data_IF_946748459898
#
_entry.id   IF_946748459898
#
_cell.length_a   1.000
_cell.length_b   1.000
_cell.length_c   1.000
_cell.angle_alpha   90.00
_cell.angle_beta   90.00
_cell.angle_gamma   90.00
#
_symmetry.space_group_name_H-M   'P 1'
#
loop_
_entity.id
_entity.type
_entity.pdbx_description
1 polymer ?
#
# COMPACT_ATOMS: atom_id res chain seq x y z
N UNK A 1 0.81 8.13 -23.08
CA UNK A 1 0.68 6.99 -24.47
C UNK A 1 1.97 6.16 -24.31
N UNK A 2 1.65 4.69 -23.35
CA UNK A 2 2.71 3.92 -23.08
C UNK A 2 3.41 3.24 -24.65
N UNK A 3 4.38 3.22 -24.76
CA UNK A 3 5.24 2.50 -25.83
C UNK A 3 5.72 1.41 -25.30
N UNK A 4 5.23 0.08 -25.22
CA UNK A 4 6.02 -1.11 -24.73
C UNK A 4 6.84 -1.53 -26.27
N UNK A 5 7.99 -1.75 -25.79
CA UNK A 5 9.05 -2.36 -26.86
C UNK A 5 9.69 -3.76 -26.87
N UNK A 6 9.30 -4.61 -27.47
CA UNK A 6 10.16 -5.57 -27.55
C UNK A 6 10.73 -6.84 -27.15
N UNK A 7 9.59 -7.04 -25.81
CA UNK A 7 9.64 -8.36 -24.84
C UNK A 7 9.06 -9.37 -25.75
N UNK A 8 10.40 -10.78 -25.62
CA UNK A 8 9.81 -11.66 -26.53
C UNK A 8 9.89 -12.92 -24.80
N UNK A 9 8.58 -13.07 -24.41
CA UNK A 9 8.47 -13.47 -23.15
C UNK A 9 8.91 -15.13 -23.74
N UNK A 10 9.83 -15.77 -22.89
CA UNK A 10 10.10 -17.09 -22.85
C UNK A 10 9.67 -18.01 -23.06
N UNK A 11 9.00 -19.14 -23.85
CA UNK A 11 8.32 -20.35 -24.37
C UNK A 11 8.39 -21.13 -23.52
N UNK A 12 7.49 -21.63 -22.26
CA UNK A 12 7.29 -22.82 -21.69
C UNK A 12 5.93 -23.52 -22.42
N UNK A 13 6.58 -23.79 -23.29
CA UNK A 13 4.74 -24.64 -24.24
C UNK A 13 4.38 -25.68 -23.13
N UNK A 14 3.45 -25.30 -22.66
CA UNK A 14 3.01 -26.39 -21.70
C UNK A 14 1.86 -26.31 -20.89
N UNK A 15 2.01 -25.10 -19.80
CA UNK A 15 1.10 -24.45 -19.41
C UNK A 15 -0.26 -23.14 -19.49
N UNK A 16 -1.27 -23.56 -19.54
CA UNK A 16 -2.26 -22.60 -19.96
C UNK A 16 -1.79 -21.10 -19.12
N UNK A 17 -1.38 -21.28 -17.79
CA UNK A 17 -1.23 -20.10 -16.98
C UNK A 17 0.25 -19.74 -17.23
N UNK A 18 0.95 -19.24 -18.02
CA UNK A 18 1.95 -18.56 -18.30
C UNK A 18 2.22 -17.46 -18.29
N UNK A 19 2.89 -16.27 -18.27
CA UNK A 19 3.67 -14.92 -18.34
C UNK A 19 2.63 -14.48 -18.94
N UNK A 20 2.48 -14.59 -20.51
CA UNK A 20 1.74 -14.14 -21.31
C UNK A 20 0.35 -14.45 -20.95
N UNK A 21 -0.53 -15.17 -21.08
CA UNK A 21 -2.20 -15.29 -20.78
C UNK A 21 -2.06 -14.51 -19.42
N UNK A 22 -1.53 -14.46 -18.15
CA UNK A 22 -0.98 -13.37 -17.17
C UNK A 22 -1.25 -12.06 -17.36
N UNK A 23 -0.10 -11.82 -18.34
CA UNK A 23 -0.62 -10.43 -18.56
C UNK A 23 -1.62 -10.10 -19.84
N UNK A 24 -2.09 -10.50 -20.44
CA UNK A 24 -3.17 -10.90 -21.16
C UNK A 24 -4.32 -10.87 -20.26
N UNK A 25 -4.67 -11.27 -19.32
CA UNK A 25 -5.69 -11.24 -18.59
C UNK A 25 -5.68 -9.83 -17.70
N UNK A 26 -4.45 -9.61 -17.57
CA UNK A 26 -4.54 -8.45 -16.54
C UNK A 26 -4.58 -7.12 -17.60
N UNK A 27 -4.16 -7.00 -18.79
CA UNK A 27 -4.68 -5.85 -19.35
C UNK A 27 -6.06 -5.91 -19.61
N UNK A 28 -6.68 -6.75 -20.33
CA UNK A 28 -8.03 -7.15 -19.85
C UNK A 28 -9.26 -6.77 -18.68
N UNK A 29 -8.37 -6.88 -17.75
CA UNK A 29 -8.97 -6.52 -16.59
C UNK A 29 -9.11 -4.68 -16.27
N UNK A 30 -7.46 -4.55 -16.74
CA UNK A 30 -7.99 -2.97 -16.88
C UNK A 30 -8.77 -2.37 -17.85
N UNK A 31 -8.90 -2.81 -18.88
CA UNK A 31 -9.86 -2.62 -19.90
C UNK A 31 -11.22 -2.74 -19.41
N UNK A 32 -11.54 -4.22 -18.75
CA UNK A 32 -13.14 -4.27 -18.06
C UNK A 32 -13.18 -3.53 -17.08
N UNK A 33 -12.37 -2.54 -16.52
CA UNK A 33 -12.79 -1.72 -15.45
C UNK A 33 -12.68 -0.40 -15.86
N UNK A 34 -12.18 -0.06 -17.04
CA UNK A 34 -12.25 1.66 -17.87
C UNK A 34 -10.81 2.32 -17.48
N UNK A 35 -9.79 1.55 -17.35
CA UNK A 35 -8.59 2.39 -16.94
C UNK A 35 -8.02 2.49 -18.05
N UNK A 36 -7.86 1.42 -19.36
CA UNK A 36 -7.37 1.93 -20.40
C UNK A 36 -8.81 1.63 -21.57
N UNK A 37 -8.70 2.39 -22.31
CA UNK A 37 -9.98 2.44 -23.83
C UNK A 37 -10.34 2.03 -24.44
N UNK A 38 -8.88 1.12 -24.94
CA UNK A 38 -8.67 0.40 -26.09
C UNK A 38 -7.65 -0.93 -25.86
N UNK A 39 -8.44 -1.78 -25.67
CA UNK A 39 -7.85 -3.43 -25.27
C UNK A 39 -8.80 -4.20 -26.59
N UNK A 40 -7.85 -5.13 -27.13
CA UNK A 40 -8.84 -6.57 -27.91
C UNK A 40 -7.77 -7.57 -27.45
N UNK A 41 -7.85 -8.69 -26.39
CA UNK A 41 -7.13 -9.33 -26.10
C UNK A 41 -7.44 -10.57 -27.34
N UNK A 42 -8.47 -10.41 -28.22
CA UNK A 42 -7.93 -11.11 -29.57
C UNK A 42 -7.34 -11.25 -30.67
N UNK A 43 -6.92 -9.42 -30.41
CA UNK A 43 -5.71 -8.78 -31.60
C UNK A 43 -3.96 -8.74 -30.86
N UNK A 44 -4.09 -9.46 -29.74
CA UNK A 44 -3.06 -9.37 -29.10
C UNK A 44 -2.54 -10.74 -28.80
N UNK A 45 -2.10 -11.62 -29.82
CA UNK A 45 -1.48 -12.55 -30.65
C UNK A 45 -0.45 -12.39 -31.12
N UNK A 46 1.15 -13.07 -30.49
CA UNK A 46 2.38 -13.26 -30.85
C UNK A 46 2.77 -12.13 -31.95
N UNK A 47 3.61 -11.40 -30.91
CA UNK A 47 4.57 -9.86 -31.72
C UNK A 47 3.62 -9.03 -32.49
N UNK A 48 2.12 -8.85 -31.62
CA UNK A 48 1.56 -7.79 -32.60
C UNK A 48 2.07 -6.64 -31.21
N UNK A 49 1.94 -5.09 -31.47
CA UNK A 49 1.91 -4.00 -30.91
C UNK A 49 0.29 -3.33 -30.40
N UNK A 50 0.11 -3.33 -29.39
CA UNK A 50 -1.32 -2.91 -29.22
C UNK A 50 -0.73 -1.61 -28.23
N UNK A 51 -1.13 -0.79 -28.73
CA UNK A 51 -1.32 1.10 -28.04
C UNK A 51 -2.68 0.94 -27.30
N UNK A 52 -2.64 1.34 -26.09
CA UNK A 52 -3.63 2.01 -25.23
C UNK A 52 -4.35 2.91 -24.85
N UNK A 53 -5.23 4.12 -25.01
CA UNK A 53 -5.43 5.26 -24.38
C UNK A 53 -5.27 4.91 -22.70
N UNK A 54 -5.01 5.66 -22.13
CA UNK A 54 -5.41 5.41 -20.66
C UNK A 54 -6.31 6.70 -19.97
N UNK A 55 -7.39 6.14 -19.47
CA UNK A 55 -8.14 6.62 -18.45
C UNK A 55 -7.37 7.44 -17.50
N UNK A 56 -6.52 8.53 -17.80
CA UNK A 56 -5.98 9.29 -16.31
C UNK A 56 -7.03 9.48 -15.37
N UNK A 57 -7.92 9.56 -15.13
CA UNK A 57 -9.10 9.78 -14.33
C UNK A 57 -8.85 8.71 -13.24
N UNK A 58 -8.73 7.41 -13.86
CA UNK A 58 -8.86 6.71 -13.02
C UNK A 58 -7.04 6.33 -12.49
N UNK A 59 -6.27 6.40 -13.51
CA UNK A 59 -4.71 6.05 -13.33
C UNK A 59 -4.27 6.88 -12.34
N UNK A 60 -4.75 8.68 -11.88
CA UNK A 60 -4.58 9.71 -11.24
C UNK A 60 -5.95 10.02 -10.64
N UNK A 61 -6.17 9.77 -9.87
CA UNK A 61 -7.73 10.04 -9.05
C UNK A 61 -7.58 11.03 -7.92
N UNK A 62 -8.25 11.84 -7.83
CA UNK A 62 -8.11 12.79 -6.98
C UNK A 62 -8.20 12.81 -5.65
N UNK A 63 -8.41 11.92 -5.60
CA UNK A 63 -8.59 11.42 -4.12
C UNK A 63 -8.14 9.91 -3.92
N UNK A 64 -8.12 9.69 -2.58
CA UNK A 64 -7.68 7.70 -2.59
C UNK A 64 -6.44 6.84 -3.27
N UNK A 65 -4.98 8.26 -3.32
CA UNK A 65 -3.87 7.74 -4.07
C UNK A 65 -2.69 7.55 -2.60
N UNK A 66 -2.27 6.22 -3.01
CA UNK A 66 -0.87 6.60 -2.61
C UNK A 66 0.32 7.31 -3.03
N UNK A 67 1.31 8.17 -2.28
CA UNK A 67 2.28 8.61 -3.07
C UNK A 67 3.58 7.58 -2.57
N UNK A 68 4.46 7.21 -3.75
CA UNK A 68 5.54 6.50 -3.93
C UNK A 68 6.65 7.19 -4.08
N UNK A 69 7.47 7.65 -3.17
CA UNK A 69 8.88 8.48 -3.44
C UNK A 69 10.37 7.62 -4.36
N UNK A 70 10.39 9.07 -5.05
CA UNK A 70 11.80 8.45 -5.82
C UNK A 70 13.19 7.66 -5.19
N UNK A 71 13.16 8.60 -3.68
CA UNK A 71 13.77 7.77 -2.83
C UNK A 71 13.49 6.07 -1.71
N UNK A 72 11.93 6.22 -1.70
CA UNK A 72 11.74 4.68 -2.08
C UNK A 72 11.82 4.22 -2.66
N UNK A 73 11.73 4.19 -4.00
CA UNK A 73 11.52 3.42 -5.16
C UNK A 73 13.36 3.34 -5.22
N UNK A 74 13.62 3.74 -5.34
CA UNK A 74 15.58 3.55 -5.17
C UNK A 74 15.90 2.47 -3.88
N UNK A 75 15.66 2.99 -2.40
CA UNK A 75 16.10 1.61 -1.63
C UNK A 75 15.46 0.41 -1.90
N UNK A 76 14.04 0.50 -2.28
CA UNK A 76 13.46 -1.05 -3.00
C UNK A 76 14.43 -1.82 -4.02
N UNK A 77 14.54 -0.46 -4.92
CA UNK A 77 15.52 -0.97 -6.49
C UNK A 77 16.60 -1.94 -5.84
N UNK A 78 17.13 -1.07 -4.83
CA UNK A 78 18.69 -1.79 -4.57
C UNK A 78 18.87 -2.30 -3.55
N UNK A 79 17.57 -3.14 -2.91
CA UNK A 79 17.81 -4.05 -1.80
C UNK A 79 17.90 -5.35 -2.34
N UNK A 80 18.69 -6.68 -1.68
CA UNK A 80 18.87 -7.64 -2.50
C UNK A 80 18.75 -8.54 -1.24
N UNK A 81 17.48 -9.20 -1.68
CA UNK A 81 16.57 -10.32 -0.66
C UNK A 81 17.55 -11.64 -0.52
N UNK A 82 17.58 -11.86 0.82
CA UNK A 82 18.19 -13.52 1.04
C UNK A 82 17.14 -14.33 0.87
N UNK A 83 15.76 -14.02 0.52
CA UNK A 83 14.52 -15.00 0.62
C UNK A 83 14.09 -14.45 -0.89
N UNK A 84 14.25 -15.72 -1.51
CA UNK A 84 14.19 -15.96 -3.20
C UNK A 84 13.08 -15.51 -3.34
N UNK A 85 11.88 -16.35 -2.38
CA UNK A 85 10.28 -16.02 -3.12
C UNK A 85 9.81 -14.55 -3.16
N UNK A 86 10.44 -13.61 -2.01
CA UNK A 86 10.22 -11.72 -1.81
C UNK A 86 11.28 -11.54 -2.77
N UNK A 87 10.51 -10.62 -3.92
CA UNK A 87 10.99 -10.25 -5.32
C UNK A 87 10.58 -8.11 -5.30
N UNK A 88 11.16 -7.63 -5.55
CA UNK A 88 10.47 -5.97 -5.76
C UNK A 88 9.61 -5.67 -6.02
N UNK A 89 8.49 -6.62 -6.73
CA UNK A 89 7.38 -6.49 -7.08
C UNK A 89 6.20 -6.18 -5.92
N UNK A 90 6.35 -7.63 -5.21
CA UNK A 90 5.52 -8.07 -3.74
C UNK A 90 6.21 -6.68 -2.98
N UNK A 91 7.63 -6.04 -2.60
CA UNK A 91 7.87 -4.92 -1.52
C UNK A 91 7.04 -3.70 -2.17
N UNK A 92 7.01 -3.57 -3.56
CA UNK A 92 6.20 -2.08 -3.72
C UNK A 92 4.53 -2.69 -4.30
N UNK A 93 4.02 -3.64 -4.19
CA UNK A 93 2.83 -3.57 -3.63
C UNK A 93 2.16 -4.09 -2.59
N UNK A 94 3.16 -4.22 -1.25
CA UNK A 94 2.46 -4.30 -0.11
C UNK A 94 3.14 -2.44 0.08
N UNK A 95 4.29 -1.82 -0.35
CA UNK A 95 4.04 -0.50 -0.09
C UNK A 95 2.60 0.05 -0.30
N UNK A 96 2.40 0.11 -1.84
CA UNK A 96 1.29 0.80 -2.67
C UNK A 96 -0.04 0.53 -1.72
N UNK A 97 -0.13 -0.55 -1.32
CA UNK A 97 -1.15 -0.99 -0.51
C UNK A 97 -1.23 -0.10 0.83
N UNK A 98 -0.25 -0.15 1.58
CA UNK A 98 0.02 0.91 2.74
C UNK A 98 -0.96 1.87 2.55
N UNK A 99 0.11 2.55 1.51
CA UNK A 99 -0.08 3.62 1.14
C UNK A 99 -1.49 4.26 0.43
N UNK A 100 -2.08 3.55 -0.29
CA UNK A 100 -3.08 3.73 -0.79
C UNK A 100 -4.18 3.66 0.58
N UNK A 101 -4.07 2.83 1.68
CA UNK A 101 -5.15 2.96 2.67
C UNK A 101 -4.51 3.67 4.06
N UNK A 102 -3.71 4.27 3.66
CA UNK A 102 -3.39 5.70 5.09
C UNK A 102 -4.27 6.43 5.02
N UNK A 103 -4.44 6.81 5.91
CA UNK A 103 -5.70 8.11 6.17
C UNK A 103 -4.49 9.36 6.38
N UNK A 104 -4.58 10.15 5.54
CA UNK A 104 -4.12 11.59 5.60
C UNK A 104 -4.67 12.35 5.88
N UNK A 105 -4.59 13.29 6.29
CA UNK A 105 -4.91 14.51 6.62
C UNK A 105 -4.31 15.65 5.39
N UNK A 106 -5.52 16.57 5.29
CA UNK A 106 -5.17 17.43 3.96
C UNK A 106 -3.70 18.24 4.18
N UNK A 107 -3.07 18.54 2.90
CA UNK A 107 -1.87 19.16 2.93
C UNK A 107 -1.66 20.40 3.55
N UNK A 108 -2.40 20.68 4.81
CA UNK A 108 -2.21 22.20 5.27
C UNK A 108 -0.81 21.89 6.26
N UNK A 109 -0.17 22.95 6.12
CA UNK A 109 1.15 22.86 7.06
C UNK A 109 0.78 23.67 8.41
N UNK A 110 0.11 24.73 8.35
CA UNK A 110 -0.76 24.90 9.44
C UNK A 110 -2.22 24.24 9.85
N UNK A 111 -2.92 24.09 11.16
CA UNK A 111 -3.68 23.83 11.27
C UNK A 111 -4.60 22.38 11.58
N UNK A 112 -3.72 21.53 11.93
CA UNK A 112 -3.71 20.46 12.39
C UNK A 112 -4.22 20.74 14.13
N UNK A 113 -5.02 20.65 14.78
CA UNK A 113 -5.07 21.01 16.10
C UNK A 113 -4.76 19.56 16.60
N UNK A 114 -4.36 19.71 17.80
CA UNK A 114 -3.96 18.15 18.56
C UNK A 114 -5.43 17.65 18.60
N UNK A 115 -6.15 18.06 18.65
CA UNK A 115 -7.31 17.28 18.36
C UNK A 115 -8.19 16.31 17.52
N UNK A 116 -7.66 16.89 16.10
CA UNK A 116 -7.37 16.69 14.88
C UNK A 116 -6.85 15.69 14.71
N UNK A 117 -5.21 15.57 15.01
CA UNK A 117 -4.56 14.56 15.30
C UNK A 117 -4.82 13.08 15.62
N UNK A 118 -5.21 13.40 17.06
CA UNK A 118 -6.05 12.24 17.84
C UNK A 118 -7.57 11.84 17.42
N UNK A 119 -7.94 12.47 16.61
CA UNK A 119 -9.36 12.15 16.02
C UNK A 119 -9.21 10.85 14.60
N UNK A 120 -8.17 11.76 14.12
CA UNK A 120 -8.11 11.44 12.43
C UNK A 120 -6.24 10.88 12.31
N UNK A 121 -5.63 10.06 13.26
CA UNK A 121 -4.24 9.87 13.25
C UNK A 121 -4.14 9.62 11.81
N UNK A 122 -2.52 9.92 11.33
CA UNK A 122 -2.09 9.37 9.99
C UNK A 122 -1.69 7.78 9.96
N UNK A 123 -2.74 7.13 9.87
CA UNK A 123 -2.02 5.59 10.06
C UNK A 123 -2.76 5.03 8.91
N UNK A 124 -2.17 3.55 8.50
CA UNK A 124 -3.10 2.52 7.98
C UNK A 124 -2.69 1.34 9.24
N UNK A 125 -4.01 0.52 9.30
CA UNK A 125 -3.69 -0.59 9.90
C UNK A 125 -4.83 -1.40 9.53
N UNK A 126 -4.35 -2.84 10.04
CA UNK A 126 -4.82 -4.13 8.99
C UNK A 126 -4.11 -5.54 9.54
N UNK A 127 -4.89 -6.47 9.07
CA UNK A 127 -4.30 -8.06 9.94
C UNK A 127 -3.55 -8.53 8.20
N UNK A 128 -2.30 -9.43 8.44
CA UNK A 128 -1.79 -10.24 7.40
C UNK A 128 -2.53 -10.63 6.43
N UNK A 129 -3.61 -11.55 6.78
CA UNK A 129 -4.76 -12.18 6.67
C UNK A 129 -5.73 -11.72 5.24
N UNK A 130 -6.08 -10.06 5.70
CA UNK A 130 -7.14 -8.99 5.26
C UNK A 130 -5.87 -8.57 3.63
N UNK A 131 -4.49 -8.38 4.16
CA UNK A 131 -3.81 -7.55 3.19
C UNK A 131 -3.31 -9.02 1.95
N UNK A 132 -3.32 -10.30 2.67
CA UNK A 132 -2.86 -11.62 1.74
C UNK A 132 -3.97 -11.60 0.91
N UNK A 133 -5.22 -11.10 1.33
CA UNK A 133 -6.49 -11.45 0.39
C UNK A 133 -6.91 -10.58 -0.69
N UNK A 134 -6.38 -9.61 -0.33
CA UNK A 134 -6.54 -8.19 -1.27
C UNK A 134 -5.29 -8.39 -2.27
N UNK A 135 -4.06 -8.37 -1.86
CA UNK A 135 -3.68 -8.70 -2.94
C UNK A 135 -2.61 -9.39 -3.67
N UNK A 136 -3.26 -10.86 -3.18
CA UNK A 136 -3.25 -12.07 -4.01
C UNK A 136 -1.51 -12.89 -3.36
N UNK A 137 -1.21 -12.14 -2.37
CA UNK A 137 -0.02 -12.54 -2.07
C UNK A 137 0.08 -13.17 -0.44
N UNK A 138 0.62 -14.52 -0.52
CA UNK A 138 0.64 -15.22 1.18
C UNK A 138 0.94 -14.54 2.20
N UNK A 139 0.05 -14.59 3.32
CA UNK A 139 0.53 -13.77 4.52
C UNK A 139 2.26 -13.97 4.75
N UNK A 140 2.97 -15.02 4.92
CA UNK A 140 4.29 -15.27 5.02
C UNK A 140 5.17 -13.98 4.41
N UNK A 141 4.89 -13.60 3.26
CA UNK A 141 5.17 -13.09 2.49
C UNK A 141 4.85 -11.51 2.51
N UNK A 142 4.08 -11.29 2.81
CA UNK A 142 3.22 -9.96 3.06
C UNK A 142 4.06 -9.68 4.86
N UNK A 143 4.24 -10.24 5.67
CA UNK A 143 4.67 -10.26 6.58
C UNK A 143 6.38 -10.16 7.13
N UNK A 144 7.00 -10.70 5.89
CA UNK A 144 8.27 -10.39 5.63
C UNK A 144 8.46 -8.94 4.42
N UNK A 145 7.75 -8.79 3.74
CA UNK A 145 7.79 -7.87 3.02
C UNK A 145 7.60 -6.37 3.90
N UNK A 146 6.49 -6.30 4.89
CA UNK A 146 6.51 -5.62 5.83
C UNK A 146 7.60 -5.02 6.74
N UNK A 147 8.35 -6.07 7.19
CA UNK A 147 9.35 -6.05 7.82
C UNK A 147 11.00 -5.41 7.06
N UNK A 148 11.10 -5.62 5.99
CA UNK A 148 12.12 -5.19 4.97
C UNK A 148 11.31 -3.66 4.67
N UNK A 149 10.20 -3.21 4.54
CA UNK A 149 10.14 -2.10 4.14
C UNK A 149 10.08 -1.04 5.36
N UNK A 150 10.40 -1.71 6.53
CA UNK A 150 10.25 -1.26 8.16
C UNK A 150 11.80 -1.34 8.28
N UNK A 151 12.62 -2.46 7.99
CA UNK A 151 13.95 -1.97 8.33
C UNK A 151 14.72 -0.85 6.97
N UNK A 152 14.36 -0.66 5.90
CA UNK A 152 14.75 -0.05 4.31
C UNK A 152 13.79 1.56 5.36
N UNK A 153 13.25 2.06 6.73
CA UNK A 153 12.77 2.98 7.08
C UNK A 153 12.02 3.64 6.20
N UNK A 154 11.10 2.79 5.22
CA UNK A 154 10.32 3.28 3.96
C UNK A 154 8.93 3.24 4.98
N UNK A 155 8.55 2.44 5.96
CA UNK A 155 7.12 2.64 6.64
C UNK A 155 7.78 2.09 8.13
N UNK A 156 7.00 2.29 9.25
CA UNK A 156 7.33 2.10 10.75
C UNK A 156 5.54 1.06 11.02
N UNK A 157 6.48 0.03 11.59
CA UNK A 157 5.36 -1.23 11.94
C UNK A 157 4.95 -0.90 13.41
N UNK A 158 3.74 -1.36 13.65
CA UNK A 158 3.83 -1.76 15.40
C UNK A 158 2.19 -2.76 15.30
N UNK A 159 2.75 -3.79 15.66
CA UNK A 159 1.80 -4.74 16.05
C UNK A 159 0.79 -4.54 17.25
N UNK A 160 0.16 -4.97 17.58
CA UNK A 160 -1.01 -4.54 19.04
C UNK A 160 -0.84 -5.50 19.93
N UNK A 161 -0.63 -5.33 20.94
CA UNK A 161 -0.31 -6.68 22.14
C UNK A 161 -1.86 -7.17 22.03
N UNK A 162 -2.06 -8.71 22.04
CA UNK A 162 -3.01 -9.40 22.10
C UNK A 162 -3.74 -9.22 23.67
N UNK A 163 -5.53 -8.44 23.13
CA UNK A 163 -6.53 -9.16 24.33
C UNK A 163 -7.55 -9.67 24.53
N UNK A 164 -8.06 -10.05 25.61
CA UNK A 164 -9.15 -11.12 25.88
C UNK A 164 -10.63 -10.55 25.81
N UNK A 165 -11.61 -10.55 25.43
CA UNK A 165 -12.92 -9.85 25.41
C UNK A 165 -13.14 -10.65 26.57
N UNK A 166 -14.79 -10.01 27.20
CA UNK A 166 -15.42 -9.90 28.53
C UNK A 166 -16.34 -11.40 28.27
N UNK A 167 -15.94 -12.26 27.08
CA UNK A 167 -16.17 -13.53 26.94
C UNK A 167 -15.25 -14.27 26.09
N UNK A 168 -14.05 -14.68 27.21
CA UNK A 168 -13.17 -14.87 27.40
C UNK A 168 -12.15 -15.27 25.57
N UNK A 169 -12.61 -14.36 24.51
CA UNK A 169 -12.15 -14.87 23.30
C UNK A 169 -11.01 -14.59 23.10
N UNK A 170 -10.17 -14.86 22.84
CA UNK A 170 -8.57 -13.74 21.89
C UNK A 170 -8.62 -13.17 20.84
N UNK A 171 -8.51 -11.52 21.03
CA UNK A 171 -8.33 -10.95 19.85
C UNK A 171 -7.36 -10.90 19.41
N UNK A 172 -6.48 -10.60 18.45
CA UNK A 172 -5.23 -10.24 18.18
C UNK A 172 -5.33 -10.15 16.18
N UNK A 173 -3.98 -8.95 15.71
CA UNK A 173 -3.18 -9.23 14.63
C UNK A 173 -3.69 -7.86 13.77
N UNK A 174 -4.25 -6.92 14.57
CA UNK A 174 -4.21 -5.31 13.86
C UNK A 174 -2.45 -4.94 14.05
N UNK A 175 -1.89 -4.67 12.55
CA UNK A 175 -0.49 -4.19 12.71
C UNK A 175 -1.37 -2.63 12.30
N UNK A 176 -0.19 -1.69 13.24
CA UNK A 176 -0.80 -0.22 12.70
C UNK A 176 0.33 -0.27 11.91
N UNK A 177 0.37 0.62 10.87
CA UNK A 177 1.75 1.03 9.66
C UNK A 177 1.40 2.77 9.74
N UNK A 178 2.66 3.47 10.05
CA UNK A 178 3.04 4.66 9.80
C UNK A 178 3.89 5.11 9.28
N UNK A 179 4.12 6.28 8.40
CA UNK A 179 4.92 7.13 7.89
C UNK A 179 6.20 7.24 8.42
N UNK A 180 7.00 7.32 8.15
CA UNK A 180 8.68 7.48 9.26
C UNK A 180 8.95 9.14 8.87
N UNK A 181 8.07 9.77 8.07
CA UNK A 181 8.16 11.28 7.71
C UNK A 181 6.94 11.55 6.73
N UNK A 182 6.67 13.14 6.98
CA UNK A 182 5.47 13.60 5.71
C UNK A 182 5.94 14.53 4.80
N UNK A 183 6.20 14.24 3.64
CA UNK A 183 6.35 15.67 2.55
C UNK A 183 5.17 15.95 2.11
N UNK A 184 5.01 17.39 2.35
CA UNK A 184 4.38 18.22 1.53
C UNK A 184 4.29 19.24 0.50
N UNK A 185 3.91 19.66 -0.30
CA UNK A 185 3.58 20.75 -1.01
C UNK A 185 3.94 22.40 -1.11
N UNK A 186 4.62 23.30 -0.64
CA UNK A 186 4.42 24.20 -0.25
C UNK A 186 5.07 25.07 -1.36
N UNK A 187 4.11 26.00 -2.02
CA UNK A 187 4.70 27.19 -3.60
C UNK A 187 5.58 26.19 -4.15
N UNK A 188 4.85 25.25 -4.65
CA UNK A 188 5.29 23.92 -5.81
C UNK A 188 6.93 23.44 -5.24
N UNK A 189 6.94 22.94 -4.36
CA UNK A 189 8.65 23.08 -3.59
C UNK A 189 7.92 21.88 -2.43
N UNK A 190 8.57 20.61 -2.62
CA UNK A 190 7.89 19.34 -2.00
C UNK A 190 9.45 19.71 -0.58
N UNK A 191 8.58 19.95 0.51
CA UNK A 191 9.37 20.02 1.48
C UNK A 191 8.97 18.83 2.57
N UNK A 192 10.20 18.05 3.70
CA UNK A 192 9.63 17.20 4.21
C UNK A 192 9.44 17.97 5.50
N UNK A 193 8.54 17.42 6.22
CA UNK A 193 8.08 18.12 7.45
C UNK A 193 8.98 18.18 8.80
N UNK A 194 8.97 19.09 9.46
CA UNK A 194 10.06 19.38 11.23
C UNK A 194 9.19 18.18 11.78
N UNK A 195 10.22 17.63 12.88
CA UNK A 195 9.38 16.81 14.12
C UNK A 195 8.27 17.48 14.77
N UNK A 196 8.39 19.15 14.49
CA UNK A 196 7.11 19.74 15.14
C UNK A 196 5.77 19.59 14.42
N UNK A 197 6.41 19.70 13.13
CA UNK A 197 5.14 19.50 12.13
C UNK A 197 4.44 17.67 12.13
N UNK A 198 5.27 16.71 12.27
CA UNK A 198 4.52 15.69 11.96
C UNK A 198 5.91 15.22 13.08
N UNK A 199 5.65 14.58 13.43
CA UNK A 199 6.39 13.23 14.19
C UNK A 199 5.67 11.51 13.80
N UNK A 200 6.11 10.46 13.53
CA UNK A 200 5.62 9.11 13.74
C UNK A 200 5.18 8.40 14.58
N UNK A 201 6.32 9.22 15.39
CA UNK A 201 5.77 8.08 16.96
C UNK A 201 4.65 8.77 17.59
N UNK A 202 4.19 10.34 17.27
CA UNK A 202 3.10 10.57 18.29
C UNK A 202 2.22 10.31 17.18
N UNK A 203 1.88 10.03 16.11
CA UNK A 203 0.73 9.63 14.74
C UNK A 203 0.87 8.00 15.54
N UNK A 204 1.57 7.26 15.67
CA UNK A 204 1.41 6.28 16.07
C UNK A 204 1.09 5.85 17.91
N UNK A 205 1.32 7.09 18.20
CA UNK A 205 0.48 6.69 19.76
C UNK A 205 -1.01 7.05 19.84
N UNK A 206 -1.20 8.40 19.06
CA UNK A 206 -2.67 8.68 18.34
C UNK A 206 -3.24 7.37 17.88
N UNK A 207 -2.58 6.83 16.83
CA UNK A 207 -3.23 5.34 16.19
C UNK A 207 -3.80 4.34 17.07
N UNK A 208 -2.86 3.90 18.47
CA UNK A 208 -3.08 3.30 19.08
C UNK A 208 -4.34 3.44 20.05
N UNK A 209 -4.15 4.94 20.69
CA UNK A 209 -5.75 5.42 21.41
C UNK A 209 -6.46 5.50 20.63
N UNK A 210 -6.94 5.69 19.60
CA UNK A 210 -7.67 6.08 18.47
C UNK A 210 -8.20 4.26 18.04
N UNK A 211 -7.34 3.62 18.03
CA UNK A 211 -7.67 2.07 17.80
C UNK A 211 -8.45 1.57 19.10
N UNK A 212 -7.63 1.50 20.15
CA UNK A 212 -8.80 1.73 21.12
C UNK A 212 -9.89 2.40 21.39
N UNK A 213 -10.34 3.37 21.28
CA UNK A 213 -11.42 4.45 21.63
C UNK A 213 -12.16 4.44 20.35
N UNK A 214 -11.87 4.28 18.86
CA UNK A 214 -12.98 3.80 18.07
C UNK A 214 -13.83 2.25 17.91
N UNK A 215 -12.64 1.22 18.52
CA UNK A 215 -13.12 0.07 18.96
C UNK A 215 -14.05 0.51 20.33
N UNK A 216 -13.90 1.24 20.95
CA UNK A 216 -15.08 1.80 22.12
C UNK A 216 -16.42 2.14 21.69
N UNK A 217 -16.69 2.12 20.79
CA UNK A 217 -18.19 2.62 19.78
C UNK A 217 -18.72 1.46 19.63
N UNK A 218 -18.00 0.28 19.44
CA UNK A 218 -18.85 -0.97 19.19
C UNK A 218 -18.14 -1.65 21.06
N UNK A 219 -18.82 -1.53 21.80
CA UNK A 219 -19.04 -1.84 23.00
C UNK A 219 -17.82 -3.41 23.54
N UNK A 220 -16.85 -2.70 24.29
CA UNK A 220 -16.22 -3.87 25.18
C UNK A 220 -15.00 -3.49 25.74
N UNK A 221 -14.28 -3.47 26.78
CA UNK A 221 -12.89 -3.35 26.98
C UNK A 221 -12.28 -2.18 28.36
N UNK A 222 -12.24 -2.74 29.31
CA UNK A 222 -11.80 -1.55 30.13
C UNK A 222 -13.18 -0.81 31.72
N UNK A 223 -13.94 -1.56 31.81
CA UNK A 223 -13.72 -2.17 33.43
C UNK A 223 -12.95 -2.98 34.12
N UNK A 224 -11.85 -2.87 34.53
CA UNK A 224 -11.90 -2.13 35.66
C UNK A 224 -11.26 -0.81 35.68
#
# INVERSE_FOLDING_TARGET
MIKWSGYKPNWHRGTQNNIYTKFKDCMQWFYDNNYICNFDKELFIQNTLQSSLLNFEKLLPNTNFGVVYDFELNAIMNYVSSYKPLNKSILLLVLSYVRAFTWYRAFQLTGHSESSKKSKPEIFHSQFTVMSNFIGVNEKLISKATSILDELGIIKTYRMPNYQDHEGTWHTDDIIYVSPYKIISVNKKMIVCSKDDYDYKKELQNGISYLREAKYTSKKFYQD
#
